data_IF_993421144393
#
_entry.id   IF_993421144393
#
_cell.length_a   1.000
_cell.length_b   1.000
_cell.length_c   1.000
_cell.angle_alpha   90.00
_cell.angle_beta   90.00
_cell.angle_gamma   90.00
#
_symmetry.space_group_name_H-M   'P 1'
#
loop_
_entity.id
_entity.type
_entity.pdbx_description
1 polymer ?
#
# COMPACT_ATOMS: atom_id res chain seq x y z
N UNK A 1 9.79 -5.00 35.81
CA UNK A 1 8.23 -5.42 34.97
C UNK A 1 8.49 -4.65 33.89
N UNK A 2 8.39 -5.91 33.05
CA UNK A 2 8.43 -4.89 31.31
C UNK A 2 7.02 -4.69 30.98
N UNK A 3 6.80 -3.95 30.77
CA UNK A 3 5.12 -3.70 30.23
C UNK A 3 5.31 -4.01 28.26
N UNK A 4 5.47 -4.83 27.62
CA UNK A 4 5.52 -5.20 26.71
C UNK A 4 4.39 -4.66 26.30
N UNK A 5 4.91 -3.35 25.14
CA UNK A 5 3.56 -2.67 24.50
C UNK A 5 3.15 -3.80 23.85
N UNK A 6 1.86 -4.06 24.18
CA UNK A 6 0.83 -4.47 23.16
C UNK A 6 0.18 -3.84 21.97
N UNK A 7 0.95 -3.74 20.99
CA UNK A 7 0.63 -2.99 20.09
C UNK A 7 0.39 -4.51 19.54
N UNK A 8 -1.61 -3.95 19.61
CA UNK A 8 -2.24 -5.14 19.41
C UNK A 8 -2.20 -5.19 17.62
N UNK A 9 -1.71 -5.56 16.85
CA UNK A 9 -1.92 -5.87 15.59
C UNK A 9 -3.29 -5.88 15.43
N UNK A 10 -3.52 -5.55 14.11
CA UNK A 10 -5.07 -6.16 13.87
C UNK A 10 -5.32 -7.50 13.36
N UNK A 11 -6.18 -7.88 14.11
CA UNK A 11 -6.28 -9.15 14.26
C UNK A 11 -6.72 -9.65 12.96
N UNK A 12 -7.29 -8.81 12.20
CA UNK A 12 -8.32 -9.43 10.62
C UNK A 12 -7.16 -9.29 9.84
N UNK A 13 -7.66 -9.65 8.64
CA UNK A 13 -6.63 -9.52 7.27
C UNK A 13 -6.81 -7.83 6.77
N UNK A 14 -8.60 -7.57 6.82
CA UNK A 14 -8.39 -6.07 6.49
C UNK A 14 -8.02 -5.16 7.64
N UNK A 15 -7.90 -5.15 8.68
CA UNK A 15 -7.39 -4.51 9.58
C UNK A 15 -5.96 -3.95 9.45
N UNK A 16 -5.12 -5.45 8.46
CA UNK A 16 -3.69 -5.97 8.80
C UNK A 16 -3.22 -4.93 7.42
N UNK A 17 -4.06 -5.39 6.12
CA UNK A 17 -3.98 -4.96 5.13
C UNK A 17 -4.37 -2.82 5.01
N UNK A 18 -4.90 -2.24 5.47
CA UNK A 18 -5.20 -1.07 5.86
C UNK A 18 -4.53 -0.55 6.30
N UNK A 19 -3.66 -0.63 7.54
CA UNK A 19 -2.48 -0.49 7.98
C UNK A 19 -0.94 -0.38 7.29
N UNK A 20 -1.02 -1.62 6.61
CA UNK A 20 0.02 -1.74 5.41
C UNK A 20 0.09 -0.55 4.69
N UNK A 21 -1.57 -0.49 4.22
CA UNK A 21 -1.56 0.89 2.89
C UNK A 21 -1.49 1.96 3.68
N UNK A 22 -1.61 2.04 4.69
CA UNK A 22 -1.69 3.31 5.63
C UNK A 22 0.07 3.90 5.86
N UNK A 23 0.43 2.87 6.37
CA UNK A 23 2.33 3.05 6.45
C UNK A 23 2.66 3.02 5.25
N UNK A 24 2.52 2.78 4.19
CA UNK A 24 3.11 2.64 2.64
C UNK A 24 2.73 4.78 2.00
N UNK A 25 1.31 4.96 2.19
CA UNK A 25 1.01 6.00 2.25
C UNK A 25 1.89 7.75 3.09
N UNK A 26 2.09 6.94 4.49
CA UNK A 26 2.82 7.60 5.24
C UNK A 26 3.98 7.76 4.62
N UNK A 27 4.63 6.67 4.52
CA UNK A 27 6.40 6.82 3.89
C UNK A 27 6.23 7.49 2.41
N UNK A 28 5.10 7.29 1.27
CA UNK A 28 5.27 7.96 -0.04
C UNK A 28 4.67 9.80 0.12
N UNK A 29 4.49 9.40 0.90
CA UNK A 29 3.85 10.99 1.25
C UNK A 29 4.85 12.01 2.04
N UNK A 30 5.39 11.32 2.89
CA UNK A 30 5.84 11.52 4.11
C UNK A 30 7.15 11.99 4.56
N UNK A 31 8.00 10.10 3.74
CA UNK A 31 8.98 9.97 3.90
C UNK A 31 9.16 8.95 5.08
N UNK A 32 8.25 9.31 5.55
CA UNK A 32 8.68 8.21 7.41
C UNK A 32 8.60 6.29 6.39
N UNK A 33 9.56 6.08 7.42
CA UNK A 33 10.22 4.58 6.31
C UNK A 33 9.46 3.68 7.49
N UNK A 34 8.56 3.12 6.15
CA UNK A 34 7.73 1.89 6.52
C UNK A 34 8.24 0.51 6.43
N UNK A 35 8.60 0.49 4.89
CA UNK A 35 8.70 -1.17 4.42
C UNK A 35 9.88 -1.53 4.94
N UNK A 36 10.47 -0.76 5.95
CA UNK A 36 11.95 -0.99 6.25
C UNK A 36 11.47 -1.57 7.37
N UNK A 37 10.37 -1.10 8.18
CA UNK A 37 10.03 -1.37 10.09
C UNK A 37 9.94 -2.56 10.61
N UNK A 38 10.13 -2.80 11.70
CA UNK A 38 9.49 -3.89 12.65
C UNK A 38 7.68 -3.95 12.21
N UNK A 39 7.40 -3.19 12.71
CA UNK A 39 5.90 -3.19 12.62
C UNK A 39 5.04 -3.77 10.86
N UNK A 40 5.85 -3.30 10.31
CA UNK A 40 5.86 -3.84 8.32
C UNK A 40 5.86 -5.36 8.57
N UNK A 41 6.79 -6.06 8.79
CA UNK A 41 7.18 -7.55 9.30
C UNK A 41 5.92 -8.39 9.89
N UNK A 42 5.63 -7.66 11.26
CA UNK A 42 4.75 -7.83 12.40
C UNK A 42 3.09 -8.45 11.54
N UNK A 43 2.91 -7.05 10.51
CA UNK A 43 1.94 -6.97 9.58
C UNK A 43 1.59 -8.08 8.85
N UNK A 44 2.73 -8.50 8.35
CA UNK A 44 2.45 -9.75 7.07
C UNK A 44 2.66 -11.08 7.71
N UNK A 45 3.17 -11.34 9.14
CA UNK A 45 3.57 -12.46 9.83
C UNK A 45 1.93 -13.73 9.87
N UNK A 46 2.69 -14.42 9.95
CA UNK A 46 1.46 -15.43 10.04
C UNK A 46 0.32 -15.79 9.33
N UNK A 47 -0.64 -16.11 9.21
CA UNK A 47 -1.95 -16.39 8.36
C UNK A 47 -2.92 -15.17 8.10
N UNK A 48 -3.05 -14.58 8.89
CA UNK A 48 -4.10 -12.98 8.64
C UNK A 48 -2.54 -12.26 7.83
N UNK A 49 -1.40 -12.25 8.04
CA UNK A 49 -0.51 -11.05 6.89
C UNK A 49 -0.47 -11.87 5.50
N UNK A 50 -0.72 -13.36 5.34
CA UNK A 50 -0.32 -13.70 4.26
C UNK A 50 -1.76 -13.50 3.67
N UNK A 51 -3.11 -13.16 4.57
CA UNK A 51 -4.49 -12.66 3.63
C UNK A 51 -4.36 -11.18 3.32
N UNK A 52 -3.75 -10.27 4.42
CA UNK A 52 -3.23 -9.13 3.98
C UNK A 52 -2.67 -8.68 3.34
N UNK A 53 -1.83 -9.53 2.60
CA UNK A 53 -0.47 -9.12 1.59
C UNK A 53 -1.19 -9.39 -0.07
N UNK A 54 -2.35 -10.25 0.24
CA UNK A 54 -3.04 -10.41 -1.10
C UNK A 54 -3.94 -9.64 -1.20
N UNK A 55 -4.73 -8.72 0.08
CA UNK A 55 -5.76 -7.96 0.13
C UNK A 55 -5.02 -6.64 -0.48
N UNK A 56 -3.63 -6.33 0.32
CA UNK A 56 -2.76 -5.38 -0.42
C UNK A 56 -2.89 -5.18 -1.86
N UNK A 57 -2.49 -6.14 -2.75
CA UNK A 57 -2.30 -6.29 -4.27
C UNK A 57 -3.37 -6.57 -4.91
N UNK A 58 -4.64 -7.28 -4.15
CA UNK A 58 -5.75 -7.11 -4.93
C UNK A 58 -6.50 -5.12 -4.64
N UNK A 59 -6.14 -4.20 -3.38
CA UNK A 59 -6.10 -2.85 -3.73
C UNK A 59 -5.60 -2.19 -4.65
N UNK A 60 -4.34 -2.38 -5.00
CA UNK A 60 -3.65 -1.90 -5.65
C UNK A 60 -3.80 -2.02 -7.10
N UNK A 61 -4.48 -3.22 -7.50
CA UNK A 61 -5.05 -3.05 -8.65
C UNK A 61 -6.19 -2.66 -8.99
N UNK A 62 -6.89 -2.49 -8.31
CA UNK A 62 -8.28 -1.94 -8.34
C UNK A 62 -8.30 -0.16 -7.95
N UNK A 63 -7.61 0.32 -7.35
CA UNK A 63 -7.14 1.84 -7.12
C UNK A 63 -6.38 2.50 -8.03
N UNK A 64 -6.61 2.73 -8.76
CA UNK A 64 -5.65 3.77 -9.75
C UNK A 64 -4.76 5.10 -8.82
N UNK A 65 -5.61 5.53 -8.41
CA UNK A 65 -4.80 6.83 -7.00
C UNK A 65 -3.91 6.40 -6.70
N UNK A 66 -4.34 5.11 -5.75
CA UNK A 66 -3.51 4.33 -4.54
C UNK A 66 -2.03 4.14 -5.08
N UNK A 67 -2.18 3.22 -6.19
CA UNK A 67 -1.52 2.36 -7.37
C UNK A 67 -0.81 3.81 -7.84
N UNK A 68 -0.23 4.82 -8.08
CA UNK A 68 0.16 5.79 -8.56
C UNK A 68 0.66 6.59 -7.53
N UNK A 69 0.31 6.24 -6.36
CA UNK A 69 1.17 7.13 -5.22
C UNK A 69 1.63 6.10 -4.57
N UNK A 70 1.66 5.05 -4.92
CA UNK A 70 2.94 3.66 -4.07
C UNK A 70 3.68 3.17 -5.21
N UNK A 71 3.76 3.17 -6.27
CA UNK A 71 4.86 3.41 -7.19
C UNK A 71 6.41 3.78 -7.32
N UNK A 72 6.26 4.67 -6.76
CA UNK A 72 7.65 5.70 -6.63
C UNK A 72 8.57 4.64 -5.42
N UNK A 73 7.96 3.87 -4.36
CA UNK A 73 8.51 3.30 -3.46
C UNK A 73 8.93 1.51 -3.94
N UNK A 74 10.05 1.70 -3.25
CA UNK A 74 10.80 0.13 -3.39
C UNK A 74 9.88 -1.27 -2.66
N UNK A 75 9.02 -1.21 -3.48
CA UNK A 75 7.95 -2.38 -2.85
C UNK A 75 8.02 -3.80 -3.26
N UNK A 76 7.76 -4.66 -2.77
CA UNK A 76 7.78 -6.02 -3.01
C UNK A 76 7.35 -6.15 -3.84
N UNK A 77 7.62 -7.28 -4.67
CA UNK A 77 7.67 -7.58 -6.43
C UNK A 77 6.12 -7.64 -6.83
N UNK A 78 5.98 -8.55 -6.15
CA UNK A 78 4.18 -9.12 -6.33
C UNK A 78 3.14 -7.76 -6.57
N UNK A 79 3.43 -6.77 -5.67
CA UNK A 79 2.91 -5.50 -4.92
C UNK A 79 3.16 -4.38 -5.95
N UNK A 80 5.05 -4.43 -6.58
CA UNK A 80 4.51 -3.23 -8.00
C UNK A 80 4.51 -3.96 -9.44
N UNK A 81 3.89 -5.14 -9.43
CA UNK A 81 3.17 -5.81 -10.32
C UNK A 81 1.38 -5.16 -10.12
N UNK A 82 0.93 -5.51 -9.00
CA UNK A 82 -0.28 -4.90 -8.97
C UNK A 82 -0.41 -3.71 -9.25
N UNK A 83 0.58 -2.58 -8.48
CA UNK A 83 0.30 -1.27 -8.30
C UNK A 83 0.86 -0.58 -10.05
N UNK A 84 1.47 -1.28 -10.78
CA UNK A 84 1.35 -1.34 -12.47
C UNK A 84 0.07 -1.31 -13.26
N UNK A 85 -0.28 -2.50 -12.80
CA UNK A 85 -1.54 -2.46 -13.38
C UNK A 85 -2.29 -1.49 -13.31
N UNK A 86 -3.09 -1.34 -11.40
CA UNK A 86 -3.91 -0.20 -11.19
C UNK A 86 -3.45 0.82 -11.88
N UNK A 87 -2.27 1.63 -11.74
CA UNK A 87 -1.34 2.75 -12.45
C UNK A 87 -2.32 2.70 -13.90
N UNK A 88 -1.88 1.82 -14.66
CA UNK A 88 -2.73 1.98 -15.87
C UNK A 88 -4.05 1.96 -16.17
N UNK A 89 -4.67 1.82 -15.17
CA UNK A 89 -6.43 1.66 -15.07
C UNK A 89 -6.48 2.81 -15.10
N UNK A 90 -5.75 3.94 -14.42
CA UNK A 90 -6.52 5.74 -14.52
C UNK A 90 -6.77 6.08 -16.13
N UNK A 91 -7.82 5.95 -16.35
CA UNK A 91 -8.77 6.65 -17.17
C UNK A 91 -8.90 8.22 -17.15
N UNK A 92 -8.20 9.09 -16.11
CA UNK A 92 -7.96 10.33 -16.11
C UNK A 92 -7.13 10.68 -16.80
N UNK A 93 -6.18 10.17 -17.84
CA UNK A 93 -5.88 10.89 -18.84
C UNK A 93 -6.54 12.10 -19.36
N UNK A 94 -6.31 13.45 -19.30
CA UNK A 94 -7.68 13.70 -20.25
C UNK A 94 -7.61 13.89 -21.09
N UNK A 95 -8.75 13.42 -21.61
CA UNK A 95 -8.69 13.32 -22.91
C UNK A 95 -8.33 14.44 -24.15
N UNK A 96 -8.64 15.48 -23.47
CA UNK A 96 -8.10 16.81 -24.54
C UNK A 96 -7.13 17.18 -24.36
N UNK A 97 -6.02 16.87 -24.72
CA UNK A 97 -4.48 17.68 -24.32
C UNK A 97 -4.70 18.77 -24.97
N UNK A 98 -6.09 19.91 -25.51
CA UNK A 98 -6.07 21.16 -25.98
C UNK A 98 -5.95 21.71 -25.40
N UNK A 99 -7.06 21.44 -24.17
CA UNK A 99 -7.28 22.46 -23.11
C UNK A 99 -6.54 22.92 -22.02
N UNK A 100 -5.08 22.42 -22.14
CA UNK A 100 -3.83 23.00 -21.78
C UNK A 100 -3.31 24.38 -22.02
N UNK A 101 -3.47 24.48 -23.52
CA UNK A 101 -3.01 25.86 -24.12
C UNK A 101 -4.02 26.78 -24.61
N UNK A 102 -4.58 27.46 -23.13
CA UNK A 102 -5.74 28.53 -23.13
C UNK A 102 -5.09 29.79 -22.30
#
# INVERSE_FOLDING_TARGET
MRLSPCSSLPKTPEGRASRILQGLLEEALFGLPFLGSRLFQELLEGREGRKAEALVARRLRADPVLAQALLPLPLPEAWREAAREGAKGDRRIPLFPELQAA
#
